data_IF_530185214562
#
_entry.id   IF_530185214562
#
_cell.length_a   1.000
_cell.length_b   1.000
_cell.length_c   1.000
_cell.angle_alpha   90.00
_cell.angle_beta   90.00
_cell.angle_gamma   90.00
#
_symmetry.space_group_name_H-M   'P 1'
#
loop_
_entity.id
_entity.type
_entity.pdbx_description
1 polymer ?
#
# COMPACT_ATOMS: atom_id res chain seq x y z
N UNK A 1 -13.30 1.43 20.68
CA UNK A 1 -13.97 0.33 21.65
C UNK A 1 -14.58 -0.77 21.09
N UNK A 2 -14.93 -0.73 20.12
CA UNK A 2 -15.33 -1.59 19.17
C UNK A 2 -14.57 -3.25 19.39
N UNK A 3 -13.11 -2.97 18.94
CA UNK A 3 -12.83 -3.64 19.39
C UNK A 3 -12.61 -4.63 20.34
N UNK A 4 -12.80 -4.00 21.66
CA UNK A 4 -12.71 -5.10 22.62
C UNK A 4 -14.94 -5.57 22.85
N UNK A 5 -15.47 -4.73 23.08
CA UNK A 5 -16.69 -5.00 22.67
C UNK A 5 -17.01 -6.41 21.42
N UNK A 6 -16.43 -6.86 20.27
CA UNK A 6 -16.31 -7.47 19.30
C UNK A 6 -15.26 -9.06 20.26
N UNK A 7 -14.85 -8.57 20.63
CA UNK A 7 -13.59 -9.38 21.72
C UNK A 7 -14.60 -10.26 22.63
N UNK A 8 -15.25 -9.80 23.49
CA UNK A 8 -15.88 -10.07 24.10
C UNK A 8 -17.26 -10.73 23.54
N UNK A 9 -18.25 -10.21 22.69
CA UNK A 9 -19.27 -11.30 22.00
C UNK A 9 -18.45 -11.92 21.36
N UNK A 10 -17.69 -12.11 20.55
CA UNK A 10 -17.31 -13.00 19.72
C UNK A 10 -16.58 -14.47 20.81
N UNK A 11 -15.83 -14.12 22.05
CA UNK A 11 -14.80 -15.13 22.85
C UNK A 11 -16.05 -15.54 24.02
N UNK A 12 -16.52 -14.35 24.27
CA UNK A 12 -17.55 -14.30 25.82
C UNK A 12 -19.15 -14.75 25.98
N UNK A 13 -19.74 -14.51 24.68
CA UNK A 13 -21.59 -14.67 24.37
C UNK A 13 -21.39 -15.01 23.63
N UNK A 14 -20.90 -15.12 22.18
CA UNK A 14 -21.35 -15.73 21.05
C UNK A 14 -20.37 -17.27 20.99
N UNK A 15 -20.95 -18.32 21.47
CA UNK A 15 -20.41 -19.46 21.28
C UNK A 15 -19.99 -20.34 19.87
N UNK A 16 -20.29 -19.84 18.94
CA UNK A 16 -20.00 -20.34 17.49
C UNK A 16 -18.99 -20.28 16.81
N UNK A 17 -17.98 -18.77 17.12
CA UNK A 17 -16.81 -18.47 16.41
C UNK A 17 -15.80 -18.41 17.11
N UNK A 18 -15.65 -18.26 18.30
CA UNK A 18 -14.50 -18.05 19.26
C UNK A 18 -13.72 -19.19 19.63
N UNK A 19 -12.74 -19.64 19.55
CA UNK A 19 -11.89 -20.69 20.15
C UNK A 19 -12.10 -21.00 21.26
N UNK A 20 -12.78 -22.22 21.63
CA UNK A 20 -13.01 -22.42 23.32
C UNK A 20 -11.39 -22.50 24.58
N UNK A 21 -10.88 -22.54 23.45
CA UNK A 21 -8.78 -22.68 24.22
C UNK A 21 -8.67 -20.59 24.32
N UNK A 22 -9.13 -20.10 23.85
CA UNK A 22 -8.46 -18.74 23.47
C UNK A 22 -9.86 -18.02 24.62
N UNK A 23 -11.20 -18.22 25.20
CA UNK A 23 -11.97 -17.92 26.42
C UNK A 23 -11.27 -18.33 27.81
N UNK A 24 -10.39 -19.24 27.36
CA UNK A 24 -9.71 -19.69 28.60
C UNK A 24 -8.72 -18.91 29.20
N UNK A 25 -7.84 -18.53 28.02
CA UNK A 25 -6.90 -17.37 28.32
C UNK A 25 -7.39 -16.13 28.53
N UNK A 26 -8.65 -15.74 28.84
CA UNK A 26 -9.08 -14.09 28.72
C UNK A 26 -9.70 -14.48 30.74
N UNK A 27 -8.72 -13.07 31.35
CA UNK A 27 -9.19 -13.20 33.12
C UNK A 27 -10.10 -12.60 33.19
N UNK A 28 -9.85 -11.27 32.36
CA UNK A 28 -10.91 -10.14 32.61
C UNK A 28 -11.06 -9.47 31.22
N UNK A 29 -12.22 -8.94 30.98
CA UNK A 29 -12.94 -8.25 29.78
C UNK A 29 -13.57 -7.36 30.61
N UNK A 30 -13.71 -6.04 30.10
CA UNK A 30 -14.19 -4.62 30.01
C UNK A 30 -14.16 -3.83 28.62
N UNK A 31 -15.40 -3.41 28.70
CA UNK A 31 -16.06 -2.88 27.35
C UNK A 31 -16.59 -1.28 27.98
N UNK A 32 -15.66 -0.72 29.13
CA UNK A 32 -16.26 0.52 29.43
C UNK A 32 -16.06 1.67 28.53
N UNK A 33 -16.46 2.65 28.24
CA UNK A 33 -16.56 3.35 27.12
C UNK A 33 -14.88 4.57 27.04
N UNK A 34 -14.42 4.50 28.16
CA UNK A 34 -13.80 5.15 28.70
C UNK A 34 -12.31 4.55 29.18
N UNK A 35 -12.29 3.21 29.75
CA UNK A 35 -11.44 2.03 29.91
C UNK A 35 -11.23 1.03 29.74
N UNK A 36 -11.64 0.52 28.47
CA UNK A 36 -11.75 -0.55 27.65
C UNK A 36 -10.50 -1.44 28.00
N UNK A 37 -10.96 -2.61 28.22
CA UNK A 37 -9.49 -3.58 28.54
C UNK A 37 -9.74 -5.18 28.51
N UNK A 38 -8.54 -5.88 28.04
CA UNK A 38 -8.78 -7.02 28.22
C UNK A 38 -7.57 -7.50 28.75
N UNK A 39 -7.85 -8.38 29.99
CA UNK A 39 -6.38 -8.90 30.39
C UNK A 39 -6.55 -10.31 30.22
N UNK A 40 -5.19 -10.95 30.07
CA UNK A 40 -5.31 -12.40 29.81
C UNK A 40 -4.26 -13.49 31.13
N UNK A 41 -4.73 -14.31 31.05
CA UNK A 41 -4.17 -15.54 32.02
C UNK A 41 -2.23 -15.74 32.09
N UNK A 42 -2.02 -15.01 31.39
CA UNK A 42 -0.41 -15.21 31.29
C UNK A 42 0.25 -13.66 31.17
N UNK A 43 -0.89 -13.13 31.70
CA UNK A 43 -0.19 -11.51 32.26
C UNK A 43 -0.11 -10.88 31.27
N UNK A 44 -0.28 -10.98 29.74
CA UNK A 44 -0.13 -9.70 28.45
C UNK A 44 -2.07 -9.04 28.89
N UNK A 45 -1.88 -8.05 28.54
CA UNK A 45 -3.19 -7.21 28.02
C UNK A 45 -3.53 -6.25 27.11
N UNK A 46 -4.73 -5.85 26.49
CA UNK A 46 -4.81 -5.16 25.30
C UNK A 46 -5.46 -3.84 26.74
N UNK A 47 -5.59 -2.49 26.32
CA UNK A 47 -5.66 -1.45 26.67
C UNK A 47 -6.18 -0.32 25.86
N UNK A 48 -7.25 0.21 26.27
CA UNK A 48 -8.24 0.82 24.93
C UNK A 48 -7.82 2.46 26.17
N UNK A 49 -6.72 3.26 25.02
CA UNK A 49 -6.34 4.25 25.68
C UNK A 49 -6.72 5.98 25.21
N UNK A 50 -7.31 6.45 25.53
CA UNK A 50 -7.68 8.30 25.04
C UNK A 50 -6.13 8.79 24.29
N UNK A 51 -5.96 9.24 23.38
CA UNK A 51 -4.64 9.77 23.01
C UNK A 51 -4.61 11.30 23.53
N UNK A 52 -4.41 11.65 24.79
CA UNK A 52 -4.27 12.96 25.33
C UNK A 52 -3.37 12.95 26.73
N UNK A 53 -3.13 14.20 27.10
CA UNK A 53 -1.73 14.02 28.28
C UNK A 53 -2.04 12.81 29.40
N UNK A 54 -3.40 12.71 29.60
CA UNK A 54 -3.56 11.53 30.89
C UNK A 54 -2.96 10.10 31.01
N UNK A 55 -2.96 10.00 29.20
CA UNK A 55 -1.92 8.48 29.06
C UNK A 55 -0.94 8.32 29.58
N UNK A 56 0.03 9.33 29.95
CA UNK A 56 1.37 9.39 30.49
C UNK A 56 1.52 8.17 31.13
N UNK A 57 0.72 7.56 32.00
CA UNK A 57 1.28 6.58 32.99
C UNK A 57 1.62 5.13 32.49
N UNK A 58 0.67 4.80 30.68
CA UNK A 58 0.72 3.49 30.75
C UNK A 58 1.99 3.06 29.93
N UNK A 59 2.06 1.73 29.65
CA UNK A 59 3.18 1.23 29.25
C UNK A 59 2.69 -0.09 28.47
N UNK A 60 3.08 0.16 27.59
CA UNK A 60 2.93 -1.12 26.45
C UNK A 60 4.12 -1.52 25.59
N UNK A 61 4.29 -2.72 24.96
CA UNK A 61 4.92 -3.32 23.98
C UNK A 61 4.68 -3.21 22.64
N UNK A 62 3.27 -2.92 21.76
CA UNK A 62 2.44 -2.80 21.17
C UNK A 62 1.71 -1.88 21.25
N UNK A 63 2.18 -0.89 20.39
CA UNK A 63 0.94 0.47 19.80
C UNK A 63 0.24 0.44 19.14
N UNK A 64 -1.15 0.53 19.21
CA UNK A 64 -2.08 0.52 17.94
C UNK A 64 -2.66 2.05 18.03
N UNK A 65 -1.88 2.77 16.96
CA UNK A 65 -3.08 4.18 16.93
C UNK A 65 -4.05 3.92 15.72
N UNK A 66 -5.17 4.04 16.28
CA UNK A 66 -6.66 4.04 15.41
C UNK A 66 -6.37 5.26 14.57
N UNK A 67 -7.22 5.49 13.38
CA UNK A 67 -7.57 7.18 12.82
C UNK A 67 -6.51 7.78 13.24
N UNK A 68 -5.43 7.70 12.90
CA UNK A 68 -3.61 8.47 13.43
C UNK A 68 -3.68 9.59 12.96
N UNK A 69 -4.20 9.61 11.66
CA UNK A 69 -4.36 11.23 10.64
C UNK A 69 -5.38 12.10 11.89
N UNK A 70 -5.82 11.76 12.95
CA UNK A 70 -6.98 12.55 13.49
C UNK A 70 -5.97 12.77 14.51
N UNK A 71 -5.28 12.40 15.18
CA UNK A 71 -4.67 12.41 16.47
C UNK A 71 -3.70 13.61 16.01
N UNK A 72 -3.20 14.19 17.11
CA UNK A 72 -2.34 15.34 16.76
C UNK A 72 -0.66 14.80 16.92
N UNK A 73 0.04 15.20 16.16
CA UNK A 73 0.83 14.84 16.03
C UNK A 73 1.86 15.10 17.52
N UNK A 74 1.91 15.96 17.77
CA UNK A 74 2.47 15.99 18.99
C UNK A 74 2.13 15.49 20.44
N UNK A 75 1.23 14.79 20.84
CA UNK A 75 0.49 14.01 20.90
C UNK A 75 1.24 13.02 20.88
N UNK A 76 1.05 12.33 19.73
CA UNK A 76 1.92 11.14 19.22
C UNK A 76 3.49 10.85 20.25
N UNK A 77 4.20 11.71 19.33
CA UNK A 77 5.60 12.25 19.67
C UNK A 77 5.46 12.14 21.35
N UNK A 78 5.53 12.32 21.81
CA UNK A 78 5.61 12.96 23.51
C UNK A 78 5.21 12.15 24.38
N UNK A 79 4.06 11.51 24.27
CA UNK A 79 2.94 11.51 25.09
C UNK A 79 3.29 9.38 24.87
N UNK A 80 2.59 9.12 23.04
CA UNK A 80 2.22 7.59 23.38
C UNK A 80 3.28 6.97 22.83
N UNK A 81 4.33 7.55 21.97
CA UNK A 81 5.54 6.51 21.77
C UNK A 81 5.99 6.44 23.23
N UNK A 82 5.95 7.33 23.82
CA UNK A 82 6.51 7.05 25.51
C UNK A 82 6.17 5.58 26.22
N UNK A 83 5.20 4.94 25.71
CA UNK A 83 4.78 3.74 26.24
C UNK A 83 5.76 3.10 25.68
N UNK A 84 6.59 3.14 24.85
CA UNK A 84 7.36 2.04 24.41
C UNK A 84 8.64 1.76 24.88
N UNK A 85 9.22 2.63 25.99
CA UNK A 85 9.88 2.45 26.59
C UNK A 85 10.61 1.94 27.24
N UNK A 86 9.71 0.32 27.90
CA UNK A 86 9.93 -0.78 28.57
C UNK A 86 10.23 -1.89 27.29
N UNK A 87 11.27 -2.57 27.22
CA UNK A 87 11.67 -3.63 26.55
C UNK A 87 10.20 -5.03 26.86
N UNK A 88 10.31 -5.23 25.85
CA UNK A 88 9.53 -6.90 26.70
C UNK A 88 10.29 -7.96 26.76
N UNK A 89 9.71 -8.40 28.19
CA UNK A 89 11.12 -9.21 28.74
C UNK A 89 10.01 -10.43 29.46
N UNK A 90 9.95 -11.74 28.61
CA UNK A 90 9.11 -12.60 28.97
C UNK A 90 9.87 -13.48 29.34
N UNK A 91 9.68 -14.48 30.26
CA UNK A 91 10.32 -15.90 31.44
C UNK A 91 12.00 -16.47 30.60
N UNK A 92 10.91 -16.75 29.21
CA UNK A 92 11.52 -17.71 28.63
C UNK A 92 13.05 -16.73 27.85
N UNK A 93 12.73 -15.28 27.89
CA UNK A 93 14.51 -14.89 27.39
C UNK A 93 15.22 -14.81 28.27
N UNK A 94 15.13 -15.39 29.81
CA UNK A 94 16.14 -15.86 30.67
C UNK A 94 16.99 -17.15 30.38
N UNK A 95 16.61 -18.04 29.26
CA UNK A 95 16.67 -19.02 28.59
C UNK A 95 17.46 -18.61 27.53
N UNK A 96 19.43 -18.82 27.67
CA UNK A 96 20.50 -18.52 26.08
C UNK A 96 19.62 -18.73 24.90
N UNK A 97 19.12 -20.19 25.05
CA UNK A 97 18.68 -20.62 24.07
C UNK A 97 17.55 -20.36 22.89
N UNK A 98 16.70 -18.79 23.63
CA UNK A 98 15.53 -17.89 23.83
C UNK A 98 16.60 -16.73 23.00
N UNK A 99 17.61 -16.35 23.36
CA UNK A 99 17.95 -15.40 23.37
C UNK A 99 17.72 -14.30 21.66
N UNK A 100 17.63 -14.93 20.42
CA UNK A 100 16.99 -14.50 19.47
C UNK A 100 15.53 -14.26 19.02
N UNK A 101 15.30 -14.70 20.24
CA UNK A 101 13.95 -14.22 20.17
C UNK A 101 12.96 -13.23 20.59
N UNK A 102 14.06 -12.69 21.18
CA UNK A 102 14.35 -11.00 21.42
C UNK A 102 13.56 -10.43 20.86
N UNK A 103 11.87 -9.93 20.73
CA UNK A 103 10.97 -8.58 20.20
C UNK A 103 11.38 -7.35 20.47
N UNK A 104 11.19 -6.55 19.29
CA UNK A 104 11.20 -5.06 19.40
C UNK A 104 9.92 -4.48 19.51
N UNK A 105 9.62 -3.35 20.87
CA UNK A 105 8.25 -2.72 20.97
C UNK A 105 8.12 -2.68 19.37
N UNK A 106 6.73 -2.32 18.95
CA UNK A 106 6.15 -1.89 17.52
C UNK A 106 5.44 -0.85 17.86
N UNK A 107 5.27 -0.18 16.76
CA UNK A 107 4.13 0.79 16.55
C UNK A 107 3.41 0.40 15.04
N UNK A 108 1.89 0.63 15.66
CA UNK A 108 0.68 0.27 14.51
C UNK A 108 0.00 1.40 14.25
N UNK A 109 0.27 1.72 13.23
CA UNK A 109 -0.48 3.31 12.69
C UNK A 109 -1.58 2.99 11.80
N UNK A 110 -2.80 3.11 11.82
CA UNK A 110 -4.34 2.61 10.94
C UNK A 110 -4.90 4.21 10.47
N UNK A 111 -5.30 3.94 9.45
CA UNK A 111 -6.02 5.16 8.78
C UNK A 111 -6.49 5.30 7.57
N UNK A 112 -7.52 5.97 6.92
CA UNK A 112 -7.80 6.42 6.00
C UNK A 112 -6.82 6.99 5.18
N UNK A 113 -6.57 7.03 3.91
CA UNK A 113 -5.37 8.59 3.13
C UNK A 113 -6.05 10.10 3.64
N UNK A 114 -5.50 11.15 3.54
CA UNK A 114 -5.83 12.38 3.93
C UNK A 114 -5.00 13.05 2.41
N UNK A 115 -5.64 14.63 3.04
CA UNK A 115 -4.55 15.40 2.02
C UNK A 115 -3.43 15.77 2.32
N UNK A 116 -2.45 15.62 0.73
CA UNK A 116 -1.24 15.49 1.28
C UNK A 116 -0.44 17.06 1.90
N UNK A 117 -0.99 17.91 1.87
CA UNK A 117 -0.84 19.12 3.21
C UNK A 117 -0.67 18.73 4.34
N UNK A 118 -1.03 17.29 5.01
CA UNK A 118 -1.58 16.90 5.87
C UNK A 118 -0.11 16.23 6.46
N UNK A 119 0.44 16.57 8.20
CA UNK A 119 1.77 15.45 8.47
C UNK A 119 1.98 13.68 8.13
N UNK A 120 0.21 13.73 8.36
CA UNK A 120 0.33 12.01 8.16
C UNK A 120 0.53 11.31 6.86
N UNK A 121 0.49 12.38 5.32
CA UNK A 121 0.90 11.92 4.07
C UNK A 121 2.95 12.04 4.14
N UNK A 122 3.63 13.09 5.46
CA UNK A 122 4.96 12.83 5.06
C UNK A 122 5.17 11.70 5.84
N UNK A 123 4.78 11.47 6.77
CA UNK A 123 4.78 10.20 7.89
C UNK A 123 4.60 8.73 6.89
N UNK A 124 3.65 8.75 5.77
CA UNK A 124 3.16 7.51 4.76
C UNK A 124 4.95 7.72 4.06
N UNK A 125 5.55 9.09 3.15
CA UNK A 125 6.22 8.78 2.40
C UNK A 125 8.10 8.56 3.33
N UNK A 126 7.72 8.75 4.72
CA UNK A 126 9.07 8.33 5.67
C UNK A 126 8.76 6.56 5.83
N UNK A 127 7.67 6.25 5.88
CA UNK A 127 7.51 4.69 6.25
C UNK A 127 7.76 4.07 4.95
N UNK A 128 7.20 4.48 3.35
CA UNK A 128 7.95 3.93 2.06
C UNK A 128 9.14 4.01 2.08
N UNK A 129 10.00 5.25 2.65
CA UNK A 129 11.31 5.39 2.46
C UNK A 129 12.31 4.43 3.12
N UNK A 130 11.62 3.94 4.52
CA UNK A 130 12.04 3.14 5.71
C UNK A 130 11.90 1.45 5.24
N UNK A 131 10.79 1.03 4.63
CA UNK A 131 10.50 0.03 4.35
C UNK A 131 11.44 -0.40 2.71
N UNK A 132 12.11 0.67 2.34
CA UNK A 132 13.13 0.20 0.81
C UNK A 132 13.82 0.14 1.66
N UNK A 133 14.55 0.76 2.98
CA UNK A 133 16.14 0.53 3.65
C UNK A 133 15.97 -0.90 4.61
N UNK A 134 17.04 -1.74 3.84
CA UNK A 134 17.41 -3.47 4.28
C UNK A 134 17.69 -3.36 5.48
N UNK A 135 18.33 -2.09 6.24
CA UNK A 135 18.69 -1.58 7.89
C UNK A 135 17.55 -1.46 9.11
N UNK A 136 16.52 -1.14 8.15
CA UNK A 136 15.21 -0.98 9.54
C UNK A 136 13.58 -2.06 8.88
N UNK A 137 13.23 -2.08 10.15
CA UNK A 137 12.11 -2.93 10.15
C UNK A 137 10.64 -2.31 9.91
N UNK A 138 10.16 -1.74 8.91
CA UNK A 138 9.13 -0.74 8.28
C UNK A 138 8.29 -1.81 7.45
N UNK A 139 7.26 -1.32 7.65
CA UNK A 139 6.28 -1.61 6.79
C UNK A 139 4.65 -0.86 6.79
N UNK A 140 4.52 -0.63 5.13
CA UNK A 140 3.86 0.35 4.88
C UNK A 140 2.51 -0.63 3.88
N UNK A 141 1.40 -0.43 4.04
CA UNK A 141 0.59 -1.34 3.04
C UNK A 141 -1.08 0.00 2.45
N UNK A 142 -1.14 0.15 1.51
CA UNK A 142 -2.69 0.79 1.02
C UNK A 142 -4.07 -0.49 0.75
N UNK A 143 -4.87 -0.86 1.63
CA UNK A 143 -5.66 -1.21 1.28
C UNK A 143 -6.73 -1.40 0.92
N UNK A 144 -6.71 -0.74 -1.00
CA UNK A 144 -8.51 -0.20 -0.91
C UNK A 144 -9.29 -1.44 -1.14
N UNK A 145 -10.77 -0.75 -1.22
CA UNK A 145 -12.18 -1.05 -1.23
C UNK A 145 -12.05 -2.72 -2.17
N UNK A 146 -11.03 -2.54 -3.23
CA UNK A 146 -11.54 -3.46 -4.58
C UNK A 146 -10.98 -5.06 -3.75
N UNK A 147 -9.75 -4.70 -2.57
CA UNK A 147 -9.01 -5.54 -1.77
C UNK A 147 -10.42 -6.70 -0.95
N UNK A 148 -10.96 -5.30 -0.26
CA UNK A 148 -12.28 -6.15 0.47
C UNK A 148 -13.23 -6.77 -0.38
N UNK A 149 -13.58 -6.40 -1.42
CA UNK A 149 -13.94 -6.75 -2.14
C UNK A 149 -14.07 -8.48 -2.42
N UNK A 150 -12.79 -8.65 -2.75
CA UNK A 150 -11.96 -9.88 -3.26
C UNK A 150 -11.47 -10.72 -2.36
N UNK A 151 -12.16 -9.98 -0.95
CA UNK A 151 -11.96 -11.08 -0.08
C UNK A 151 -13.08 -11.27 0.99
N UNK A 152 -13.74 -10.93 -0.16
CA UNK A 152 -15.72 -11.21 0.75
C UNK A 152 -16.37 -10.90 1.99
N UNK A 153 -15.29 -9.06 1.97
CA UNK A 153 -15.50 -8.43 3.15
C UNK A 153 -16.54 -7.12 2.65
N UNK A 154 -16.60 -6.80 1.58
CA UNK A 154 -16.97 -5.85 0.71
C UNK A 154 -17.77 -6.91 -0.21
N UNK A 155 -19.51 -6.70 -0.10
CA UNK A 155 -20.05 -6.40 -1.59
C UNK A 155 -20.05 -5.41 -2.79
N UNK A 156 -19.73 -6.06 -3.77
CA UNK A 156 -19.36 -4.71 -5.06
C UNK A 156 -21.11 -4.38 -5.35
N UNK A 157 -22.17 -4.88 -4.99
CA UNK A 157 -23.28 -3.70 -5.19
C UNK A 157 -23.39 -2.86 -4.01
N UNK A 158 -23.23 -3.01 -2.56
CA UNK A 158 -23.14 -1.78 -1.86
C UNK A 158 -21.75 -0.93 -2.37
N UNK A 159 -20.72 -1.22 -2.83
CA UNK A 159 -20.37 -0.34 -3.63
C UNK A 159 -20.74 0.61 -4.58
N UNK A 160 -21.05 -0.08 -5.81
CA UNK A 160 -22.00 0.33 -7.09
C UNK A 160 -23.36 1.49 -6.78
N UNK A 161 -23.89 1.23 -5.49
CA UNK A 161 -25.04 1.81 -5.00
C UNK A 161 -24.55 3.11 -4.19
N UNK A 162 -23.77 2.88 -3.41
CA UNK A 162 -22.72 4.53 -2.93
C UNK A 162 -22.27 5.46 -4.39
N UNK A 163 -21.83 4.91 -4.64
CA UNK A 163 -20.89 5.61 -6.15
C UNK A 163 -21.96 6.01 -7.19
N UNK A 164 -23.22 6.05 -6.79
CA UNK A 164 -24.59 5.92 -7.85
C UNK A 164 -25.15 7.69 -6.76
N UNK A 165 -24.89 7.24 -5.71
CA UNK A 165 -25.61 8.97 -4.92
C UNK A 165 -25.64 9.88 -5.59
N UNK A 166 -26.43 10.69 -5.29
CA UNK A 166 -26.21 12.38 -6.40
C UNK A 166 -25.06 12.70 -5.23
N UNK A 167 -25.17 12.66 -3.91
CA UNK A 167 -23.87 13.85 -3.50
C UNK A 167 -23.14 12.62 -3.21
N UNK A 168 -22.58 11.88 -3.86
CA UNK A 168 -21.25 11.36 -4.04
C UNK A 168 -20.26 11.75 -3.98
N UNK A 169 -19.35 11.88 -2.78
CA UNK A 169 -17.95 12.55 -2.96
C UNK A 169 -16.43 11.78 -3.58
N UNK A 170 -16.34 12.17 -5.25
CA UNK A 170 -15.13 11.18 -5.26
C UNK A 170 -14.18 11.22 -4.91
N UNK A 171 -13.82 12.57 -4.33
CA UNK A 171 -12.57 13.08 -3.75
C UNK A 171 -12.44 11.96 -1.68
N UNK A 172 -13.20 12.46 -1.91
CA UNK A 172 -14.14 11.64 -0.06
C UNK A 172 -13.52 10.25 -0.23
N UNK A 173 -14.21 9.74 -1.15
CA UNK A 173 -14.30 7.91 -1.45
C UNK A 173 -12.43 7.79 -2.34
N UNK A 174 -11.80 8.42 -2.90
CA UNK A 174 -10.41 7.98 -3.09
C UNK A 174 -9.65 8.48 -1.60
N UNK A 175 -9.74 9.40 -0.89
CA UNK A 175 -9.01 8.83 0.34
C UNK A 175 -9.77 8.04 1.58
N UNK A 176 -10.85 7.42 1.65
CA UNK A 176 -11.75 6.96 2.61
C UNK A 176 -11.22 5.07 1.73
N UNK A 177 -11.90 5.12 0.71
CA UNK A 177 -11.73 3.68 0.21
C UNK A 177 -10.73 3.60 -0.76
N UNK A 178 -10.12 4.21 -1.44
CA UNK A 178 -8.69 3.90 -2.67
C UNK A 178 -7.62 4.14 -2.11
N UNK A 179 -7.55 4.61 -0.69
CA UNK A 179 -6.07 4.96 -0.07
C UNK A 179 -5.12 5.77 -0.67
N UNK A 180 -5.66 6.62 -1.57
CA UNK A 180 -5.20 8.13 -2.09
C UNK A 180 -5.34 9.04 -1.81
N UNK A 181 -4.21 9.81 -1.00
CA UNK A 181 -3.68 10.88 -0.83
C UNK A 181 -3.98 12.07 -1.74
N UNK A 182 -4.82 13.03 -1.29
CA UNK A 182 -5.28 13.77 -1.92
C UNK A 182 -4.67 14.82 -2.37
N UNK A 183 -4.10 15.60 -3.18
CA UNK A 183 -3.29 16.68 -2.86
C UNK A 183 -3.41 17.24 -4.47
N UNK A 184 -3.88 18.77 -3.98
CA UNK A 184 -3.59 20.07 -5.42
C UNK A 184 -2.41 20.45 -4.55
N UNK A 185 -1.10 20.05 -5.97
CA UNK A 185 0.26 21.09 -5.28
C UNK A 185 -0.52 21.92 -6.69
N UNK A 186 -0.56 23.58 -6.31
CA UNK A 186 -1.07 24.25 -6.98
C UNK A 186 -0.25 24.30 -8.37
N UNK A 187 1.22 23.42 -8.54
CA UNK A 187 1.86 23.62 -9.46
C UNK A 187 1.91 22.33 -10.13
N UNK A 188 0.87 21.41 -10.06
CA UNK A 188 0.43 20.30 -10.46
C UNK A 188 -0.15 20.69 -12.06
N UNK A 189 0.41 19.89 -13.22
CA UNK A 189 0.43 20.71 -14.45
C UNK A 189 -1.21 20.05 -15.30
N UNK A 190 -1.34 19.34 -14.86
CA UNK A 190 -2.84 18.51 -14.49
C UNK A 190 -3.70 18.08 -12.98
N UNK A 191 -4.96 18.62 -13.16
CA UNK A 191 -5.33 18.18 -12.06
C UNK A 191 -6.22 16.98 -11.53
N UNK A 192 -6.29 16.64 -10.75
CA UNK A 192 -6.57 15.12 -9.87
C UNK A 192 -7.78 14.77 -10.53
N UNK A 193 -8.91 15.51 -10.78
CA UNK A 193 -10.05 15.72 -11.71
C UNK A 193 -10.17 15.37 -13.04
N UNK A 194 -8.85 16.15 -13.59
CA UNK A 194 -8.67 15.36 -14.83
C UNK A 194 -8.07 14.02 -14.95
N UNK A 195 -7.39 13.32 -14.61
CA UNK A 195 -6.66 12.54 -14.42
C UNK A 195 -7.56 11.50 -13.88
N UNK A 196 -8.64 11.42 -12.84
CA UNK A 196 -9.42 11.13 -12.20
C UNK A 196 -10.82 10.60 -13.43
N UNK A 197 -11.14 11.66 -14.06
CA UNK A 197 -12.04 11.55 -14.99
C UNK A 197 -11.76 10.37 -16.71
N UNK A 198 -10.50 10.57 -16.78
CA UNK A 198 -9.65 9.64 -17.58
C UNK A 198 -9.52 8.21 -17.37
N UNK A 199 -9.61 7.89 -15.85
CA UNK A 199 -9.45 6.43 -15.35
C UNK A 199 -10.60 5.40 -16.05
N UNK A 200 -10.76 5.16 -16.87
CA UNK A 200 -11.84 4.14 -17.34
C UNK A 200 -11.43 2.68 -17.52
N UNK A 201 -10.06 2.18 -17.60
CA UNK A 201 -9.79 0.80 -17.38
C UNK A 201 -10.26 0.07 -16.25
N UNK A 202 -11.23 -0.75 -16.62
CA UNK A 202 -11.29 -1.42 -15.57
C UNK A 202 -10.47 -2.88 -15.23
N UNK A 203 -9.99 -3.25 -16.72
CA UNK A 203 -8.79 -4.34 -16.57
C UNK A 203 -7.77 -3.77 -16.99
N UNK A 204 -6.77 -3.09 -15.78
CA UNK A 204 -4.94 -3.30 -16.76
C UNK A 204 -3.97 -4.54 -16.58
N UNK A 205 -3.24 -4.60 -17.02
CA UNK A 205 -2.33 -5.87 -16.47
C UNK A 205 -1.56 -5.85 -15.98
N UNK A 206 -1.41 -7.35 -15.89
CA UNK A 206 -0.28 -7.37 -14.53
C UNK A 206 0.76 -7.53 -14.44
N UNK A 207 1.47 -6.98 -13.53
CA UNK A 207 2.99 -7.35 -13.73
C UNK A 207 3.54 -8.83 -13.92
N UNK A 208 4.62 -8.65 -14.69
CA UNK A 208 4.81 -10.21 -15.28
C UNK A 208 4.84 -11.26 -14.41
N UNK A 209 5.35 -11.22 -13.16
CA UNK A 209 5.47 -12.45 -12.21
C UNK A 209 4.39 -12.77 -11.68
N UNK A 210 3.22 -11.99 -12.13
CA UNK A 210 1.83 -12.05 -11.23
C UNK A 210 1.21 -12.92 -12.19
N UNK A 211 1.31 -13.15 -13.59
CA UNK A 211 0.95 -13.68 -14.87
C UNK A 211 1.41 -14.87 -14.30
N UNK A 212 2.77 -15.16 -14.21
CA UNK A 212 3.76 -16.48 -14.44
C UNK A 212 3.06 -17.18 -12.71
N UNK A 213 2.74 -16.30 -11.41
CA UNK A 213 2.39 -16.83 -10.19
C UNK A 213 0.89 -17.76 -10.36
N UNK A 214 0.04 -17.08 -11.60
CA UNK A 214 -1.12 -17.40 -11.56
C UNK A 214 -1.33 -18.45 -12.80
N UNK A 215 -0.53 -18.47 -13.72
CA UNK A 215 -0.56 -19.63 -14.33
C UNK A 215 -1.59 -18.70 -15.35
N UNK A 216 -1.94 -17.73 -15.33
CA UNK A 216 -2.25 -17.42 -16.66
C UNK A 216 -1.66 -16.18 -17.21
N UNK A 217 -1.79 -16.28 -19.13
CA UNK A 217 -1.49 -15.63 -19.68
C UNK A 217 -1.84 -14.11 -20.42
N UNK A 218 -0.94 -13.20 -20.45
CA UNK A 218 -1.68 -11.67 -21.46
C UNK A 218 -2.18 -11.65 -21.97
N UNK A 219 -3.71 -10.86 -22.40
CA UNK A 219 -4.22 -10.88 -23.12
C UNK A 219 -4.00 -11.01 -24.45
N UNK A 220 -4.59 -12.08 -25.08
CA UNK A 220 -4.15 -11.86 -26.44
C UNK A 220 -4.80 -10.89 -27.41
N UNK A 221 -3.92 -10.03 -28.55
CA UNK A 221 -4.26 -9.04 -29.23
C UNK A 221 -5.61 -9.13 -30.14
N UNK A 222 -6.22 -7.86 -30.08
CA UNK A 222 -7.52 -8.12 -30.72
C UNK A 222 -7.45 -7.88 -31.86
N UNK A 223 -8.59 -7.78 -32.77
CA UNK A 223 -8.00 -7.46 -34.53
C UNK A 223 -7.68 -6.15 -34.66
N UNK A 224 -7.11 -5.31 -35.40
CA UNK A 224 -6.72 -4.09 -35.50
C UNK A 224 -5.85 -3.84 -34.44
N UNK A 225 -5.77 -4.47 -33.29
CA UNK A 225 -5.29 -3.81 -31.99
C UNK A 225 -3.78 -3.30 -31.98
N UNK A 226 -2.75 -2.40 -31.97
CA UNK A 226 -1.60 -1.45 -31.56
C UNK A 226 -1.54 -2.06 -30.34
N UNK A 227 -0.45 -2.12 -29.57
CA UNK A 227 0.11 -2.45 -28.39
C UNK A 227 1.61 -1.89 -28.49
N UNK A 228 1.43 -0.80 -28.24
CA UNK A 228 2.91 0.26 -28.21
C UNK A 228 3.26 0.39 -26.68
N UNK A 229 4.58 -0.28 -27.07
CA UNK A 229 5.50 -0.12 -25.51
C UNK A 229 6.50 1.53 -25.73
N UNK A 230 6.37 2.20 -24.96
CA UNK A 230 7.28 3.84 -24.73
C UNK A 230 7.90 3.21 -23.50
N UNK A 231 9.31 3.75 -24.33
CA UNK A 231 10.08 3.72 -22.72
C UNK A 231 10.90 4.85 -22.88
N UNK A 232 11.23 5.26 -21.74
CA UNK A 232 12.11 6.39 -21.40
C UNK A 232 12.78 6.14 -20.58
N UNK A 233 14.40 6.03 -20.78
CA UNK A 233 15.70 5.72 -20.89
C UNK A 233 16.71 7.04 -20.13
N UNK A 234 16.55 6.25 -18.47
CA UNK A 234 17.88 7.35 -18.11
C UNK A 234 18.83 6.38 -17.63
N UNK A 235 20.12 6.29 -18.30
CA UNK A 235 21.07 6.06 -18.72
C UNK A 235 22.22 6.16 -17.32
N UNK A 236 21.93 6.78 -16.58
CA UNK A 236 22.89 6.48 -15.15
C UNK A 236 22.67 5.85 -14.01
N UNK A 237 22.98 4.64 -14.31
CA UNK A 237 23.18 3.60 -12.58
C UNK A 237 24.17 4.92 -11.80
N UNK A 238 24.06 5.74 -11.13
CA UNK A 238 24.63 6.63 -10.32
C UNK A 238 23.99 5.86 -8.38
N UNK A 239 25.25 5.85 -7.68
CA UNK A 239 24.62 5.24 -6.31
C UNK A 239 24.39 6.77 -5.79
N UNK A 240 23.58 7.72 -5.92
CA UNK A 240 23.47 8.45 -5.37
C UNK A 240 22.02 8.67 -5.40
N UNK A 241 21.07 8.96 -3.98
CA UNK A 241 19.30 8.85 -3.88
C UNK A 241 18.67 9.60 -4.68
N UNK A 242 19.00 10.59 -5.91
CA UNK A 242 17.97 11.25 -7.05
C UNK A 242 18.07 10.35 -8.43
N UNK A 243 18.36 9.38 -8.71
CA UNK A 243 18.79 9.12 -9.65
C UNK A 243 17.11 9.44 -10.61
N UNK A 244 17.25 9.64 -11.95
CA UNK A 244 16.10 9.23 -12.88
C UNK A 244 15.86 7.85 -12.94
N UNK A 245 14.94 7.19 -13.19
CA UNK A 245 14.17 6.09 -13.38
C UNK A 245 14.04 5.79 -14.39
N UNK A 246 14.36 4.59 -15.49
CA UNK A 246 13.75 3.85 -16.75
C UNK A 246 12.33 3.50 -16.44
N UNK A 247 11.57 4.50 -17.04
CA UNK A 247 9.90 3.57 -17.21
C UNK A 247 9.75 3.21 -18.48
N UNK A 248 8.34 2.07 -18.21
CA UNK A 248 8.36 1.16 -19.33
C UNK A 248 6.99 1.41 -19.33
N UNK A 249 6.00 2.22 -20.34
CA UNK A 249 4.45 1.96 -20.21
C UNK A 249 4.08 1.32 -21.62
N UNK A 250 2.91 0.67 -21.62
CA UNK A 250 2.30 0.00 -22.47
C UNK A 250 0.99 0.59 -22.73
N UNK A 251 0.72 1.10 -23.93
CA UNK A 251 -0.36 1.71 -24.49
C UNK A 251 -0.87 0.71 -25.48
N UNK A 252 -2.36 0.13 -25.31
CA UNK A 252 -3.35 -0.41 -26.57
C UNK A 252 -4.30 0.77 -27.06
N UNK A 253 -4.08 0.74 -28.32
CA UNK A 253 -4.59 1.53 -29.54
C UNK A 253 -5.39 0.95 -30.24
N UNK A 254 -6.62 0.80 -29.97
CA UNK A 254 -7.62 0.14 -31.20
C UNK A 254 -8.34 1.24 -31.61
N UNK A 255 -8.28 1.27 -32.85
CA UNK A 255 -9.59 2.01 -34.06
C UNK A 255 -10.63 2.00 -33.36
N UNK A 256 -10.86 3.48 -34.05
CA UNK A 256 -11.88 3.84 -33.27
C UNK A 256 -12.76 5.17 -34.51
N UNK A 257 -13.06 4.59 -35.45
CA UNK A 257 -13.64 5.41 -37.09
C UNK A 257 -12.35 5.82 -37.80
N UNK A 258 -12.35 7.44 -37.27
CA UNK A 258 -11.18 7.54 -38.29
C UNK A 258 -9.92 7.88 -37.07
N UNK A 259 -9.90 7.90 -35.93
CA UNK A 259 -8.56 7.94 -35.18
C UNK A 259 -8.61 6.60 -34.42
N UNK A 260 -7.50 6.78 -33.38
CA UNK A 260 -7.45 5.21 -32.57
C UNK A 260 -7.91 5.85 -31.09
N UNK A 261 -8.26 4.79 -30.17
CA UNK A 261 -9.16 5.12 -28.67
C UNK A 261 -7.61 4.44 -28.27
N UNK A 262 -7.22 4.88 -27.51
CA UNK A 262 -5.68 4.65 -26.58
C UNK A 262 -6.06 4.67 -25.45
N UNK A 263 -5.44 3.83 -24.43
CA UNK A 263 -5.64 3.05 -23.09
C UNK A 263 -4.16 3.18 -22.65
N UNK A 264 -3.80 3.30 -21.71
CA UNK A 264 -2.60 3.20 -21.03
C UNK A 264 -2.81 1.75 -19.58
N UNK A 265 -2.14 1.02 -20.37
CA UNK A 265 -2.82 -0.52 -19.84
C UNK A 265 -1.68 -1.24 -18.39
N UNK A 266 -0.21 -0.86 -18.89
CA UNK A 266 0.34 -1.15 -18.03
C UNK A 266 1.24 0.36 -17.77
N UNK A 267 2.24 0.96 -16.73
CA UNK A 267 3.06 1.51 -16.73
C UNK A 267 4.22 0.91 -15.46
N UNK A 268 5.67 0.94 -15.37
CA UNK A 268 6.36 0.01 -14.59
C UNK A 268 7.85 0.92 -14.47
N UNK A 269 8.12 1.19 -13.22
CA UNK A 269 9.50 2.43 -13.40
C UNK A 269 10.83 1.12 -12.78
N UNK A 270 12.35 1.22 -13.33
CA UNK A 270 13.19 0.89 -13.18
C UNK A 270 14.20 1.56 -12.73
N UNK A 271 15.36 1.05 -11.46
CA UNK A 271 16.12 2.18 -11.00
C UNK A 271 17.42 1.22 -10.89
N UNK A 272 18.38 2.07 -11.06
CA UNK A 272 19.80 1.16 -10.70
C UNK A 272 20.48 0.34 -12.05
N UNK A 273 19.29 0.23 -12.63
CA UNK A 273 19.82 -1.34 -14.16
C UNK A 273 20.74 -0.41 -14.72
N UNK A 274 21.74 -1.35 -15.34
CA UNK A 274 22.91 -0.88 -16.50
C UNK A 274 22.34 -1.24 -17.63
N UNK A 275 23.06 -0.63 -19.15
CA UNK A 275 22.11 -0.52 -20.27
C UNK A 275 21.87 -2.00 -20.81
N UNK A 276 22.84 -2.95 -20.58
CA UNK A 276 22.32 -4.21 -20.96
C UNK A 276 21.28 -4.80 -20.68
N UNK A 277 21.04 -4.78 -19.39
CA UNK A 277 19.97 -4.83 -18.13
C UNK A 277 18.71 -4.75 -18.35
N UNK A 278 19.31 -3.05 -18.71
CA UNK A 278 17.94 -2.20 -19.16
C UNK A 278 17.34 -3.49 -20.77
N UNK A 279 18.29 -2.87 -21.58
CA UNK A 279 18.01 -3.44 -23.18
C UNK A 279 17.22 -5.04 -22.99
N UNK A 280 18.01 -5.66 -21.79
CA UNK A 280 16.95 -7.64 -21.96
C UNK A 280 15.26 -7.16 -21.18
N UNK A 281 16.08 -6.17 -20.11
CA UNK A 281 14.05 -6.11 -19.49
C UNK A 281 13.57 -5.46 -20.60
N UNK A 282 13.54 -4.37 -21.35
CA UNK A 282 12.54 -4.03 -22.70
C UNK A 282 12.28 -4.96 -23.37
N UNK A 283 13.29 -5.71 -24.05
CA UNK A 283 13.09 -6.84 -24.95
C UNK A 283 11.66 -8.15 -24.44
N UNK A 284 12.53 -8.08 -22.83
CA UNK A 284 11.47 -9.63 -22.24
C UNK A 284 10.05 -8.71 -22.09
N UNK A 285 10.06 -7.69 -21.63
CA UNK A 285 8.56 -6.95 -21.74
C UNK A 285 7.38 -6.51 -22.84
N UNK A 286 8.84 -6.60 -23.94
CA UNK A 286 7.85 -6.19 -25.21
C UNK A 286 7.23 -7.69 -25.26
N UNK A 287 8.34 -9.03 -25.59
CA UNK A 287 8.02 -9.87 -25.90
C UNK A 287 6.98 -10.42 -25.04
N UNK A 288 6.74 -10.40 -23.91
CA UNK A 288 5.90 -11.00 -22.95
C UNK A 288 4.05 -10.17 -22.91
N UNK A 289 4.54 -9.20 -22.94
CA UNK A 289 3.09 -8.48 -23.57
C UNK A 289 2.49 -8.44 -24.72
N UNK A 290 3.60 -9.25 -25.30
CA UNK A 290 2.89 -9.31 -26.97
C UNK A 290 3.22 -7.89 -27.49
N UNK A 291 3.71 -6.70 -27.87
CA UNK A 291 3.60 -5.76 -27.97
C UNK A 291 3.95 -5.93 -29.43
N UNK A 292 3.56 -4.69 -29.92
CA UNK A 292 3.36 -4.62 -32.12
C UNK A 292 4.60 -4.11 -32.07
N UNK A 293 4.62 -2.66 -31.59
CA UNK A 293 5.40 -1.23 -31.23
C UNK A 293 6.33 -1.44 -30.10
N UNK A 294 7.56 -0.88 -30.41
CA UNK A 294 8.33 0.02 -29.77
C UNK A 294 8.57 1.41 -29.68
N UNK A 295 8.89 2.43 -28.64
CA UNK A 295 8.91 3.93 -29.08
C UNK A 295 10.02 3.98 -27.84
N UNK A 296 11.49 4.82 -27.85
CA UNK A 296 12.04 4.56 -27.33
C UNK A 296 12.12 6.24 -27.46
N UNK A 297 12.65 7.24 -25.94
CA UNK A 297 13.06 8.39 -26.07
C UNK A 297 14.71 8.08 -26.12
N UNK A 298 14.95 9.02 -27.47
CA UNK A 298 16.71 9.04 -27.65
C UNK A 298 17.00 10.41 -27.59
N UNK A 299 16.99 11.01 -26.82
CA UNK A 299 17.29 12.36 -27.14
C UNK A 299 18.23 12.53 -25.85
N UNK A 300 19.29 11.36 -25.72
CA UNK A 300 20.39 10.81 -25.09
C UNK A 300 21.45 10.67 -26.24
N UNK A 301 22.65 11.56 -26.07
CA UNK A 301 23.76 10.51 -26.85
C UNK A 301 24.19 9.21 -26.42
N UNK A 302 23.65 8.35 -26.31
CA UNK A 302 23.85 6.67 -25.69
C UNK A 302 23.53 5.67 -26.28
N UNK A 303 22.42 5.72 -27.63
CA UNK A 303 21.36 4.83 -28.01
C UNK A 303 22.64 3.85 -29.35
N UNK A 304 23.37 4.22 -29.23
CA UNK A 304 24.48 3.56 -30.23
C UNK A 304 24.39 2.14 -29.92
N UNK A 305 23.83 1.13 -29.03
CA UNK A 305 23.67 -0.43 -28.90
C UNK A 305 22.64 -0.94 -29.67
N UNK A 306 21.64 0.12 -29.60
CA UNK A 306 20.20 -0.47 -29.64
C UNK A 306 19.64 -0.31 -32.03
N UNK A 307 20.82 0.38 -32.27
CA UNK A 307 20.94 0.57 -33.80
C UNK A 307 21.93 -0.21 -34.92
N UNK A 308 22.54 -1.04 -34.31
CA UNK A 308 23.96 -2.12 -35.21
C UNK A 308 22.69 -3.13 -35.81
N UNK A 309 22.73 -3.75 -36.43
CA UNK A 309 22.55 -4.98 -37.46
C UNK A 309 21.67 -5.69 -37.51
N UNK A 310 20.82 -5.40 -38.62
CA UNK A 310 19.67 -6.08 -39.12
C UNK A 310 20.32 -6.14 -40.79
N UNK A 311 21.47 -6.93 -40.45
CA UNK A 311 21.67 -6.88 -42.44
C UNK A 311 21.45 -8.32 -42.39
#
# INVERSE_FOLDING_TARGET
MEVISKIKDDFMVNYGWGSANLRKEIKYISDSPNAGKCDFENGSYIHIVTANDNARHNRANIIIIDEFRMVDQNTINTVLKKFLTAPRSPGYLSNPKYADLKERNAEIYMSSAWYSSHWSFKKAQSYVASMLDDKRSYFICGLPYQMAIMSGLLMREEVEDEMSEEDFDPIGWSMEMECLFYGQNNDAFYSYEDFNARRKIKNTYLPLFMYEKRGVHVPELSMHERRIMSVDVALMASKKHNNDASSIQINVAIPDDKKYKSNYVFFANFEGLTTDELGITIMRYFYRYNCTDLVLDTMGKSVAPFTSDSN
#
